data_IF_122962230490
#
_entry.id   IF_122962230490
#
_cell.length_a   1.000
_cell.length_b   1.000
_cell.length_c   1.000
_cell.angle_alpha   90.00
_cell.angle_beta   90.00
_cell.angle_gamma   90.00
#
_symmetry.space_group_name_H-M   'P 1'
#
loop_
_entity.id
_entity.type
_entity.pdbx_description
1 polymer ?
#
# COMPACT_ATOMS: atom_id res chain seq x y z
N UNK A 1 7.60 0.55 24.31
CA UNK A 1 7.87 -0.56 22.82
C UNK A 1 7.33 0.50 22.11
N UNK A 2 8.00 0.10 20.22
CA UNK A 2 7.42 1.10 19.50
C UNK A 2 5.83 0.43 18.84
N UNK A 3 4.78 1.45 19.03
CA UNK A 3 3.42 0.84 17.74
C UNK A 3 3.91 0.56 16.78
N UNK A 4 3.19 -0.68 16.27
CA UNK A 4 3.25 -1.71 15.43
C UNK A 4 1.89 -1.81 14.96
N UNK A 5 1.49 -1.24 13.62
CA UNK A 5 0.43 -1.14 12.95
C UNK A 5 0.30 -2.53 12.99
N UNK A 6 1.19 -3.39 11.97
CA UNK A 6 0.27 -5.18 11.99
C UNK A 6 0.37 -5.80 13.37
N UNK A 7 0.39 -5.37 14.40
CA UNK A 7 0.05 -5.86 15.67
C UNK A 7 -1.18 -5.34 16.48
N UNK A 8 -1.15 -3.87 15.98
CA UNK A 8 -2.03 -3.15 16.91
C UNK A 8 -3.79 -3.16 15.71
N UNK A 9 -3.41 -3.22 14.62
CA UNK A 9 -4.66 -3.20 13.58
C UNK A 9 -4.40 -4.78 12.39
N UNK A 10 -4.39 -5.47 13.49
CA UNK A 10 -4.57 -7.04 13.27
C UNK A 10 -5.40 -7.11 12.09
N UNK A 11 -6.71 -6.98 11.82
CA UNK A 11 -7.59 -6.51 10.87
C UNK A 11 -7.36 -5.88 9.49
N UNK A 12 -6.17 -5.24 9.52
CA UNK A 12 -6.16 -4.55 8.24
C UNK A 12 -4.81 -5.69 7.56
N UNK A 13 -3.81 -6.08 8.47
CA UNK A 13 -2.28 -6.18 8.32
C UNK A 13 -2.19 -7.79 8.19
N UNK A 14 -2.93 -8.55 8.91
CA UNK A 14 -3.01 -9.77 9.05
C UNK A 14 -4.59 -10.44 8.93
N UNK A 15 -5.06 -10.99 7.76
CA UNK A 15 -6.08 -11.53 7.52
C UNK A 15 -5.75 -12.92 7.08
N UNK A 16 -6.66 -13.97 7.54
CA UNK A 16 -6.55 -15.06 6.95
C UNK A 16 -6.23 -15.66 5.88
N UNK A 17 -5.87 -17.07 5.34
CA UNK A 17 -5.59 -17.63 4.24
C UNK A 17 -6.89 -17.56 3.29
N UNK A 18 -8.29 -17.26 3.91
CA UNK A 18 -9.62 -17.64 3.42
C UNK A 18 -9.73 -15.92 3.05
N UNK A 19 -10.77 -15.58 2.41
CA UNK A 19 -11.51 -14.37 2.17
C UNK A 19 -12.09 -13.61 3.41
N UNK A 20 -11.86 -12.76 4.03
CA UNK A 20 -13.02 -12.07 4.78
C UNK A 20 -13.53 -10.44 4.14
N UNK A 21 -15.05 -10.12 4.89
CA UNK A 21 -15.24 -8.58 4.25
C UNK A 21 -14.51 -7.98 5.33
N UNK A 22 -14.05 -6.67 4.89
CA UNK A 22 -13.03 -6.04 6.18
C UNK A 22 -13.91 -4.58 5.53
N UNK A 23 -14.45 -3.05 6.25
CA UNK A 23 -14.41 -2.13 6.22
C UNK A 23 -12.96 -1.16 6.67
N UNK A 24 -12.31 -0.80 6.27
CA UNK A 24 -11.27 -0.28 5.98
C UNK A 24 -11.56 1.34 6.20
N UNK A 25 -11.15 1.81 7.50
CA UNK A 25 -11.42 3.35 7.52
C UNK A 25 -10.17 4.06 6.47
N UNK A 26 -10.51 5.28 6.74
CA UNK A 26 -9.98 6.54 5.92
C UNK A 26 -8.44 6.20 6.61
N UNK A 27 -7.15 6.59 5.90
CA UNK A 27 -6.00 6.50 5.93
C UNK A 27 -5.32 7.28 5.08
N UNK A 28 -4.10 7.65 5.97
CA UNK A 28 -3.01 9.28 5.43
C UNK A 28 -1.91 8.36 4.91
N UNK A 29 -1.61 8.51 3.67
CA UNK A 29 -0.15 7.92 3.30
C UNK A 29 0.81 8.82 2.52
N UNK A 30 2.22 8.21 2.61
CA UNK A 30 2.72 8.92 1.90
C UNK A 30 2.79 8.42 0.71
N UNK A 31 2.64 9.18 -0.82
CA UNK A 31 2.11 8.42 -1.72
C UNK A 31 3.36 8.56 -3.27
N UNK A 32 3.59 7.18 -4.02
CA UNK A 32 3.98 8.16 -5.19
C UNK A 32 3.55 7.35 -6.67
N UNK A 33 2.78 8.29 -7.51
CA UNK A 33 2.48 7.37 -8.59
C UNK A 33 3.53 7.21 -9.71
N UNK A 34 3.46 6.15 -10.55
CA UNK A 34 3.86 6.04 -11.98
C UNK A 34 3.28 4.80 -12.65
N UNK A 35 3.95 4.80 -13.68
CA UNK A 35 3.29 3.41 -14.71
C UNK A 35 5.00 2.82 -14.91
N UNK A 36 4.64 1.09 -15.58
CA UNK A 36 5.50 0.65 -16.02
C UNK A 36 6.00 -0.43 -14.94
N UNK A 37 7.10 -2.12 -15.34
CA UNK A 37 7.02 -2.76 -14.62
C UNK A 37 8.39 -2.49 -13.42
N UNK A 38 7.82 -2.98 -12.44
CA UNK A 38 7.95 -3.09 -11.15
C UNK A 38 9.63 -4.23 -10.93
N UNK A 39 9.19 -4.60 -12.01
CA UNK A 39 10.72 -5.43 -11.59
C UNK A 39 11.99 -5.08 -12.93
N UNK A 40 11.86 -3.62 -13.06
CA UNK A 40 12.77 -3.37 -13.73
C UNK A 40 14.27 -2.97 -13.12
N UNK A 41 15.75 -3.02 -13.04
CA UNK A 41 16.24 -2.75 -12.26
C UNK A 41 16.86 -1.03 -12.22
N UNK A 42 16.68 -0.31 -11.28
CA UNK A 42 16.94 0.90 -11.41
C UNK A 42 15.51 1.63 -12.26
N UNK A 43 14.38 0.99 -12.01
CA UNK A 43 13.31 1.64 -12.84
C UNK A 43 12.28 2.47 -12.33
N UNK A 44 11.79 2.95 -12.46
CA UNK A 44 10.60 3.81 -11.77
C UNK A 44 10.23 3.83 -10.43
N UNK A 45 9.93 2.63 -10.46
CA UNK A 45 9.05 1.80 -9.27
C UNK A 45 10.14 1.83 -7.88
N UNK A 46 11.12 1.06 -8.18
CA UNK A 46 12.42 0.95 -7.15
C UNK A 46 12.43 2.43 -6.78
N UNK A 47 12.89 3.05 -7.71
CA UNK A 47 13.34 5.16 -7.42
C UNK A 47 12.02 5.66 -6.17
N UNK A 48 10.60 4.86 -6.53
CA UNK A 48 9.91 5.75 -5.90
C UNK A 48 9.48 5.15 -4.53
N UNK A 49 9.93 4.03 -4.46
CA UNK A 49 10.34 3.01 -2.84
C UNK A 49 11.34 3.58 -2.51
N UNK A 50 12.33 4.22 -2.61
CA UNK A 50 13.65 4.77 -2.24
C UNK A 50 12.77 6.14 -1.82
N UNK A 51 12.00 7.03 -2.47
CA UNK A 51 11.76 8.70 -2.02
C UNK A 51 10.65 8.34 -1.19
N UNK A 52 9.70 6.89 -0.89
CA UNK A 52 8.52 6.77 0.02
C UNK A 52 9.60 6.71 1.61
N UNK A 53 10.32 5.69 1.62
CA UNK A 53 11.25 5.42 2.75
C UNK A 53 11.80 6.60 3.08
N UNK A 54 12.33 7.81 2.12
CA UNK A 54 12.75 8.89 2.36
C UNK A 54 12.25 10.00 3.48
N UNK A 55 10.47 9.72 3.11
CA UNK A 55 9.76 10.88 3.56
C UNK A 55 9.73 9.77 5.25
N UNK A 56 9.11 8.57 5.03
CA UNK A 56 8.50 7.96 5.95
C UNK A 56 9.98 7.74 7.35
N UNK A 57 11.20 7.48 7.29
CA UNK A 57 12.03 7.52 7.95
C UNK A 57 12.41 8.81 8.44
N UNK A 58 12.13 10.11 7.56
CA UNK A 58 12.57 11.35 7.89
C UNK A 58 11.57 11.49 9.00
N UNK A 59 10.57 11.47 8.95
CA UNK A 59 9.24 11.53 9.68
C UNK A 59 9.32 10.71 10.79
N UNK A 60 10.10 9.33 11.45
CA UNK A 60 10.19 8.26 11.86
C UNK A 60 11.37 9.48 12.55
N UNK A 61 12.28 9.53 12.62
CA UNK A 61 13.34 10.49 13.23
C UNK A 61 13.36 12.07 13.71
N UNK A 62 12.02 12.32 13.48
CA UNK A 62 11.89 13.75 13.68
C UNK A 62 12.35 14.04 15.26
N UNK A 63 11.58 12.67 16.12
CA UNK A 63 11.99 12.79 17.74
C UNK A 63 13.11 12.90 18.01
N UNK A 64 14.39 12.81 17.32
CA UNK A 64 15.80 13.35 17.57
C UNK A 64 16.51 14.64 16.78
N UNK A 65 15.07 15.15 16.11
CA UNK A 65 15.70 16.35 15.85
C UNK A 65 14.72 17.68 16.34
N UNK A 66 14.73 19.00 15.90
CA UNK A 66 13.72 20.19 16.60
C UNK A 66 12.50 20.03 16.40
N UNK A 67 11.98 19.75 14.78
CA UNK A 67 10.49 19.60 14.77
C UNK A 67 10.23 18.22 15.39
N UNK A 68 8.89 18.98 16.35
CA UNK A 68 8.59 18.21 17.56
C UNK A 68 6.66 18.00 16.81
N UNK A 69 6.47 16.80 16.60
CA UNK A 69 5.15 16.56 16.00
C UNK A 69 4.01 16.35 16.95
N UNK A 70 2.84 17.35 17.13
CA UNK A 70 2.37 16.70 18.30
C UNK A 70 1.87 15.70 17.97
N UNK A 71 1.12 15.14 19.32
CA UNK A 71 0.58 13.75 19.30
C UNK A 71 2.01 12.37 19.06
N UNK A 72 3.41 13.00 18.56
CA UNK A 72 4.09 11.95 18.45
C UNK A 72 4.14 10.47 19.31
N UNK A 73 3.66 9.39 18.75
CA UNK A 73 4.60 8.31 19.98
C UNK A 73 5.79 7.36 18.61
N UNK A 74 7.16 6.47 19.06
CA UNK A 74 7.55 6.09 18.54
C UNK A 74 6.87 4.94 18.03
N UNK A 75 6.85 4.64 16.61
CA UNK A 75 6.39 3.39 15.84
C UNK A 75 7.16 3.06 14.85
N UNK A 76 6.51 1.54 14.55
CA UNK A 76 7.49 0.87 13.21
C UNK A 76 7.12 1.65 11.75
N UNK A 77 7.65 1.78 11.03
CA UNK A 77 7.50 2.28 9.72
C UNK A 77 6.66 0.92 9.24
N UNK A 78 4.81 1.25 8.44
CA UNK A 78 4.21 0.82 8.44
C UNK A 78 4.93 -0.33 6.66
N UNK A 79 4.03 -1.41 6.06
CA UNK A 79 4.40 -1.80 5.47
C UNK A 79 4.52 -1.14 4.15
N UNK A 80 5.17 -1.61 2.97
CA UNK A 80 4.27 -1.22 1.79
C UNK A 80 3.55 -1.51 1.12
N UNK A 81 2.96 -0.44 0.48
CA UNK A 81 1.54 -0.54 0.12
C UNK A 81 1.30 -0.05 -1.37
N UNK A 82 0.73 -1.37 -2.58
CA UNK A 82 0.33 -0.68 -4.02
C UNK A 82 -0.80 -0.84 -4.22
N UNK A 83 -1.43 -0.17 -5.14
CA UNK A 83 -2.65 0.02 -5.76
C UNK A 83 -2.28 0.23 -7.34
N UNK A 84 -2.96 -1.08 -8.09
CA UNK A 84 -2.50 -1.38 -8.96
C UNK A 84 -3.65 -1.83 -10.53
N UNK A 85 -3.46 -0.79 -11.37
CA UNK A 85 -4.10 -0.93 -12.47
C UNK A 85 -3.36 -0.92 -13.79
N UNK A 86 -4.40 -1.57 -14.85
CA UNK A 86 -4.05 -0.97 -16.22
C UNK A 86 -5.31 -0.34 -17.21
N UNK A 87 -4.67 0.64 -17.46
CA UNK A 87 -5.47 1.28 -18.67
C UNK A 87 -6.41 0.38 -19.82
N UNK A 88 -7.68 1.14 -19.83
CA UNK A 88 -8.24 -0.97 -20.31
C UNK A 88 -8.53 -2.13 -20.63
N UNK A 89 -8.34 -2.16 -19.28
CA UNK A 89 -8.56 -3.68 -18.81
C UNK A 89 -9.38 -3.65 -17.55
N UNK A 90 -10.33 -4.78 -17.58
CA UNK A 90 -10.54 -4.79 -15.89
C UNK A 90 -10.08 -6.05 -15.54
N UNK A 91 -9.27 -5.72 -14.45
CA UNK A 91 -7.96 -6.47 -13.57
C UNK A 91 -6.90 -6.04 -14.03
N UNK A 92 -5.73 -6.61 -13.44
CA UNK A 92 -3.96 -6.40 -13.95
C UNK A 92 -3.69 -7.96 -14.98
N UNK A 93 -3.53 -7.94 -15.41
CA UNK A 93 -2.66 -8.57 -16.83
C UNK A 93 -0.84 -8.97 -16.15
N UNK A 94 -0.78 -10.09 -15.70
CA UNK A 94 0.64 -10.07 -15.35
C UNK A 94 1.87 -11.00 -16.18
N UNK A 95 0.85 -10.65 -17.60
CA UNK A 95 2.03 -11.01 -18.68
C UNK A 95 2.20 -9.52 -19.50
N UNK A 96 2.00 -8.39 -19.21
CA UNK A 96 2.01 -6.91 -19.47
C UNK A 96 2.52 -6.04 -18.72
N UNK A 97 3.60 -6.30 -17.67
CA UNK A 97 4.02 -5.57 -16.56
C UNK A 97 4.56 -4.23 -17.17
N UNK A 98 4.59 -3.87 -18.34
CA UNK A 98 5.09 -3.02 -18.91
C UNK A 98 3.82 -1.75 -18.99
N UNK A 99 2.80 -2.33 -18.87
CA UNK A 99 1.51 -1.52 -18.91
C UNK A 99 0.46 -1.03 -17.74
N UNK A 100 1.55 -1.67 -16.63
CA UNK A 100 1.14 -1.46 -15.11
C UNK A 100 1.43 -0.06 -14.84
N UNK A 101 -0.29 0.69 -14.52
CA UNK A 101 -0.09 2.04 -13.86
C UNK A 101 -0.13 1.40 -11.92
N UNK A 102 0.32 2.23 -11.34
CA UNK A 102 0.69 2.08 -9.54
C UNK A 102 0.64 3.26 -9.14
N UNK A 103 0.34 3.33 -7.69
CA UNK A 103 0.62 4.45 -6.11
C UNK A 103 1.18 3.30 -5.56
N UNK A 104 2.57 3.60 -5.26
CA UNK A 104 3.31 2.90 -4.27
C UNK A 104 3.02 3.77 -2.94
N UNK A 105 2.81 3.10 -1.89
CA UNK A 105 2.17 3.57 -0.76
C UNK A 105 3.31 3.76 0.52
N UNK A 106 2.94 4.46 1.94
CA UNK A 106 3.54 3.62 3.33
C UNK A 106 2.26 4.52 3.86
N UNK A 107 1.68 4.01 4.86
CA UNK A 107 0.82 4.44 5.42
C UNK A 107 1.40 5.51 6.26
N UNK A 108 0.39 6.77 7.00
CA UNK A 108 1.07 7.45 7.98
C UNK A 108 0.74 6.92 9.27
N UNK A 109 1.29 7.67 10.64
CA UNK A 109 0.46 7.90 11.43
C UNK A 109 -0.78 9.25 11.24
N UNK A 110 -2.04 8.79 12.77
CA UNK A 110 -2.97 9.87 12.19
C UNK A 110 -2.24 11.11 12.67
N UNK A 111 -1.09 11.14 13.64
CA UNK A 111 -0.96 12.23 14.10
C UNK A 111 -0.22 13.65 13.17
N UNK A 112 0.25 12.76 11.85
CA UNK A 112 0.94 12.84 10.39
C UNK A 112 0.16 13.84 10.04
N UNK A 113 0.54 15.34 10.33
CA UNK A 113 -0.44 16.29 9.50
C UNK A 113 0.04 16.84 7.83
N UNK A 114 -0.59 17.28 7.25
CA UNK A 114 -0.03 17.68 6.01
C UNK A 114 1.27 18.84 6.08
N UNK A 115 1.32 19.73 7.14
CA UNK A 115 2.17 20.19 7.17
C UNK A 115 3.68 19.30 8.22
N UNK A 116 3.22 18.79 8.64
CA UNK A 116 4.04 17.89 8.82
C UNK A 116 4.98 16.98 7.54
N UNK A 117 4.09 16.62 7.04
CA UNK A 117 4.70 15.95 5.55
C UNK A 117 5.57 16.74 4.59
N UNK A 118 4.75 18.22 4.83
CA UNK A 118 5.79 19.49 3.84
C UNK A 118 7.04 19.47 4.47
N UNK A 119 7.21 19.18 6.54
CA UNK A 119 8.43 19.39 6.52
C UNK A 119 9.38 18.42 6.28
N UNK A 120 8.75 17.26 6.27
CA UNK A 120 9.60 15.99 6.18
C UNK A 120 10.30 16.00 5.02
N UNK A 121 9.32 16.58 3.19
CA UNK A 121 9.61 16.70 2.10
C UNK A 121 11.12 17.58 2.09
N UNK A 122 10.91 18.93 2.76
CA UNK A 122 11.62 19.88 2.50
C UNK A 122 13.14 19.19 3.14
N UNK A 123 12.81 18.88 4.83
CA UNK A 123 14.10 18.67 5.16
C UNK A 123 15.04 17.04 4.39
N UNK A 124 14.15 16.29 3.93
CA UNK A 124 14.51 14.73 3.50
C UNK A 124 15.53 15.82 2.13
N UNK A 125 14.73 16.30 1.41
CA UNK A 125 15.22 17.03 0.16
C UNK A 125 17.01 18.06 0.47
N UNK A 126 16.60 18.58 1.54
CA UNK A 126 17.95 19.42 2.16
C UNK A 126 19.04 18.50 2.00
N UNK A 127 18.63 17.36 3.09
CA UNK A 127 19.78 16.48 3.83
C UNK A 127 20.29 15.50 2.45
N UNK A 128 19.42 15.13 1.62
CA UNK A 128 19.65 13.81 1.09
C UNK A 128 19.74 15.11 -0.69
N UNK A 129 20.09 15.66 -1.05
CA UNK A 129 20.17 16.58 -1.93
C UNK A 129 19.39 15.95 -3.27
N UNK A 130 18.33 15.51 -2.98
CA UNK A 130 17.41 14.75 -3.62
C UNK A 130 16.17 15.12 -3.90
N UNK A 131 15.34 14.72 -5.29
CA UNK A 131 14.12 15.85 -5.84
C UNK A 131 12.98 14.58 -5.40
N UNK A 132 12.51 15.07 -4.31
CA UNK A 132 10.83 14.62 -3.77
C UNK A 132 9.52 15.27 -4.53
N UNK A 133 9.61 16.05 -5.38
CA UNK A 133 8.56 16.33 -5.93
C UNK A 133 7.48 15.63 -6.33
N UNK A 134 7.68 14.67 -6.48
CA UNK A 134 6.70 13.42 -7.47
C UNK A 134 6.01 12.29 -5.79
N UNK A 135 6.42 12.97 -4.52
CA UNK A 135 5.96 12.28 -3.65
C UNK A 135 4.36 13.17 -2.92
N UNK A 136 3.58 12.90 -2.98
CA UNK A 136 2.32 13.42 -2.22
C UNK A 136 1.83 12.93 -1.05
N UNK A 137 1.36 13.38 -0.23
CA UNK A 137 0.49 13.31 0.95
C UNK A 137 -1.14 13.17 0.39
N UNK A 138 -1.13 11.49 0.72
CA UNK A 138 -2.42 10.76 0.07
C UNK A 138 -3.96 10.25 0.93
N UNK A 139 -4.85 11.10 1.00
CA UNK A 139 -6.34 10.07 2.34
C UNK A 139 -6.53 9.35 1.28
N UNK A 140 -6.86 8.43 1.61
CA UNK A 140 -7.73 7.33 0.80
C UNK A 140 -8.92 6.96 1.94
N UNK A 141 -10.08 6.35 1.06
CA UNK A 141 -10.97 5.99 1.71
C UNK A 141 -11.52 4.97 0.88
N UNK A 142 -10.88 3.82 1.42
CA UNK A 142 -11.16 2.57 1.25
C UNK A 142 -12.61 1.70 1.00
N UNK A 143 -13.32 1.85 2.33
CA UNK A 143 -14.19 1.87 2.94
C UNK A 143 -14.41 0.44 2.76
N UNK A 144 -15.75 -0.53 2.31
CA UNK A 144 -16.12 -2.05 1.90
C UNK A 144 -15.26 -2.56 1.52
N UNK A 145 -14.55 -3.60 1.84
CA UNK A 145 -13.45 -4.68 0.78
C UNK A 145 -14.00 -5.86 1.40
N UNK A 146 -13.50 -6.76 0.25
CA UNK A 146 -12.82 -8.21 0.23
C UNK A 146 -11.25 -8.09 1.13
N UNK A 147 -10.91 -9.10 2.00
CA UNK A 147 -9.20 -9.37 1.64
C UNK A 147 -8.83 -10.78 2.14
N UNK A 148 -7.80 -11.07 1.53
CA UNK A 148 -6.99 -12.17 1.61
C UNK A 148 -5.31 -12.86 2.17
N UNK A 149 -5.16 -13.87 2.64
CA UNK A 149 -3.65 -13.28 2.59
C UNK A 149 -3.27 -14.37 1.68
N UNK A 150 -2.59 -13.92 0.90
CA UNK A 150 -1.86 -14.42 -0.13
C UNK A 150 -0.21 -15.27 0.36
N UNK A 151 0.26 -16.09 -0.06
CA UNK A 151 1.23 -16.77 0.70
C UNK A 151 2.24 -17.46 -1.28
N UNK A 152 2.97 -17.15 -1.44
CA UNK A 152 3.28 -17.20 -2.69
C UNK A 152 3.87 -16.57 -3.77
N UNK A 153 4.45 -16.58 -4.58
CA UNK A 153 5.01 -15.42 -5.87
C UNK A 153 3.69 -14.90 -6.22
N UNK A 154 4.37 -13.51 -6.59
CA UNK A 154 2.90 -12.36 -7.08
C UNK A 154 2.23 -12.93 -7.93
N UNK A 155 3.04 -13.73 -8.83
CA UNK A 155 2.19 -14.44 -10.44
C UNK A 155 1.42 -15.66 -9.98
N UNK A 156 1.19 -15.61 -8.88
CA UNK A 156 0.30 -16.86 -8.25
C UNK A 156 -0.97 -16.13 -8.07
N UNK A 157 -1.04 -15.00 -7.18
CA UNK A 157 -2.01 -14.60 -7.11
C UNK A 157 -3.37 -14.61 -7.85
N UNK A 158 -3.18 -14.49 -8.87
CA UNK A 158 -4.13 -14.95 -9.90
C UNK A 158 -5.47 -15.97 -8.57
N UNK A 159 -4.71 -17.12 -8.33
CA UNK A 159 -5.52 -18.13 -8.00
C UNK A 159 -6.65 -17.53 -6.33
N UNK A 160 -5.85 -16.42 -5.89
CA UNK A 160 -6.11 -15.99 -4.43
C UNK A 160 -7.02 -14.79 -4.82
N UNK A 161 -7.52 -14.29 -5.99
CA UNK A 161 -8.68 -13.53 -6.28
C UNK A 161 -9.45 -14.54 -6.94
N UNK A 162 -9.34 -15.53 -7.52
CA UNK A 162 -10.40 -16.16 -7.72
C UNK A 162 -11.51 -16.57 -6.79
N UNK A 163 -10.73 -17.04 -5.77
CA UNK A 163 -11.22 -17.09 -4.64
C UNK A 163 -12.12 -16.08 -3.89
N UNK A 164 -11.69 -15.15 -3.66
CA UNK A 164 -12.20 -13.96 -3.25
C UNK A 164 -13.40 -13.13 -4.38
N UNK A 165 -13.57 -13.79 -5.23
CA UNK A 165 -14.60 -13.86 -6.41
C UNK A 165 -15.49 -14.34 -6.19
N UNK A 166 -15.11 -15.22 -6.37
CA UNK A 166 -16.26 -16.89 -5.59
C UNK A 166 -16.71 -16.15 -4.37
N UNK A 167 -16.02 -15.95 -2.80
CA UNK A 167 -16.63 -15.33 -1.74
C UNK A 167 -17.40 -14.63 -2.19
N UNK A 168 -17.22 -13.20 -2.75
CA UNK A 168 -17.86 -12.17 -2.94
C UNK A 168 -19.44 -12.23 -3.61
N UNK A 169 -19.20 -13.57 -4.32
CA UNK A 169 -20.52 -13.20 -5.39
C UNK A 169 -21.62 -14.34 -4.34
N UNK A 170 -21.17 -15.36 -3.83
CA UNK A 170 -21.91 -16.04 -2.65
C UNK A 170 -22.44 -15.00 -1.64
N UNK A 171 -22.03 -14.33 -1.30
CA UNK A 171 -22.28 -13.27 -0.34
C UNK A 171 -23.17 -12.00 -0.45
N UNK A 172 -23.41 -11.71 -2.25
CA UNK A 172 -24.50 -11.09 -2.71
C UNK A 172 -23.51 -9.75 -3.36
N UNK A 173 -22.09 -9.58 -3.12
CA UNK A 173 -21.39 -8.71 -3.64
C UNK A 173 -20.41 -9.11 -4.75
N UNK A 174 -20.33 -7.31 -5.42
CA UNK A 174 -19.44 -7.51 -7.03
C UNK A 174 -18.22 -6.68 -6.33
N UNK A 175 -17.25 -6.77 -7.42
CA UNK A 175 -16.00 -6.13 -7.40
C UNK A 175 -16.60 -4.68 -7.97
N UNK A 176 -15.68 -3.08 -7.22
CA UNK A 176 -15.66 -2.19 -7.35
C UNK A 176 -15.01 -1.43 -7.78
N UNK A 177 -14.63 -1.72 -8.49
CA UNK A 177 -13.10 -1.52 -9.08
C UNK A 177 -13.45 0.50 -9.93
N UNK A 178 -12.57 1.31 -9.54
CA UNK A 178 -12.84 2.83 -10.58
C UNK A 178 -11.45 2.82 -10.46
N UNK A 179 -11.15 4.19 -11.12
CA UNK A 179 -10.38 5.21 -10.59
C UNK A 179 -9.55 5.63 -9.38
N UNK A 180 -10.27 5.28 -8.03
CA UNK A 180 -10.37 5.47 -7.31
C UNK A 180 -9.98 4.32 -5.97
N UNK A 181 -10.49 3.47 -6.43
CA UNK A 181 -10.48 1.83 -5.71
C UNK A 181 -10.22 0.92 -6.57
N UNK A 182 -8.91 0.49 -6.39
CA UNK A 182 -8.15 -0.25 -7.53
C UNK A 182 -7.92 -1.67 -6.31
N UNK A 183 -6.90 -2.15 -7.39
CA UNK A 183 -7.08 -3.37 -6.81
C UNK A 183 -5.70 -2.80 -5.54
N UNK A 184 -5.08 -3.34 -4.58
CA UNK A 184 -4.24 -3.15 -3.28
C UNK A 184 -3.92 -4.41 -2.40
N UNK A 185 -2.53 -4.23 -2.63
CA UNK A 185 -1.24 -5.26 -2.35
C UNK A 185 -0.53 -4.41 -1.21
N UNK A 186 -0.60 -5.46 -0.02
CA UNK A 186 -0.01 -5.40 1.10
C UNK A 186 1.35 -5.55 1.18
N UNK A 187 2.59 -5.75 1.12
CA UNK A 187 3.91 -6.66 1.16
C UNK A 187 4.41 -6.03 2.69
N UNK A 188 3.73 -7.45 3.71
CA UNK A 188 4.38 -8.03 4.28
C UNK A 188 5.41 -8.64 4.90
N UNK A 189 5.79 -8.67 3.64
CA UNK A 189 7.36 -9.86 3.63
C UNK A 189 8.57 -8.92 2.58
N UNK A 190 9.65 -8.66 2.73
CA UNK A 190 10.84 -8.29 2.05
C UNK A 190 10.88 -9.41 1.28
N UNK A 191 10.82 -9.20 -0.81
CA UNK A 191 11.11 -9.99 -1.51
C UNK A 191 12.57 -10.12 -2.07
N UNK A 192 13.34 -9.24 -1.43
CA UNK A 192 14.76 -9.34 -1.49
C UNK A 192 15.32 -9.83 -0.22
N UNK A 193 14.64 -10.81 0.87
CA UNK A 193 14.94 -11.41 2.02
C UNK A 193 14.38 -13.11 2.08
N UNK A 194 13.14 -13.08 1.29
CA UNK A 194 12.02 -13.83 1.30
C UNK A 194 11.98 -14.48 0.12
N UNK A 195 12.11 -16.20 0.12
CA UNK A 195 12.06 -16.50 -1.12
C UNK A 195 10.42 -16.54 -1.93
N UNK A 196 10.32 -16.31 -3.13
CA UNK A 196 8.94 -16.15 -3.51
C UNK A 196 7.69 -16.87 -3.35
N UNK A 197 8.04 -18.32 -2.68
CA UNK A 197 6.78 -19.36 -2.09
C UNK A 197 6.95 -18.86 -0.64
N UNK A 198 7.28 -18.45 -0.29
CA UNK A 198 6.71 -17.91 1.22
C UNK A 198 6.79 -16.25 1.32
N UNK A 199 6.37 -15.64 0.34
CA UNK A 199 6.33 -13.76 0.76
C UNK A 199 4.49 -13.91 1.02
N UNK A 200 4.52 -13.05 1.90
CA UNK A 200 3.21 -12.48 1.73
C UNK A 200 2.73 -10.98 1.96
N UNK A 201 1.83 -11.07 1.22
CA UNK A 201 0.99 -10.11 0.31
C UNK A 201 -0.66 -10.24 1.17
N UNK A 202 -1.11 -9.12 1.33
CA UNK A 202 -2.65 -9.06 1.89
C UNK A 202 -2.94 -8.55 0.36
N UNK A 203 -4.25 -9.22 -0.37
CA UNK A 203 -5.02 -8.74 -1.26
C UNK A 203 -5.67 -8.40 -0.80
N UNK A 204 -5.95 -7.04 -1.34
CA UNK A 204 -7.18 -6.39 -1.02
C UNK A 204 -8.36 -5.75 -2.01
N UNK A 205 -9.57 -5.97 -2.26
CA UNK A 205 -10.42 -5.73 -3.70
C UNK A 205 -11.51 -4.56 -3.03
N UNK A 206 -11.86 -3.52 -3.81
CA UNK A 206 -12.98 -2.40 -3.14
C UNK A 206 -14.12 -3.70 -3.87
N UNK A 207 -15.54 -3.70 -2.50
CA UNK A 207 -16.79 -4.04 -3.15
C UNK A 207 -18.05 -3.39 -3.14
N UNK A 208 -19.27 -3.57 -3.35
CA UNK A 208 -20.22 -2.70 -3.04
C UNK A 208 -21.53 -3.99 -3.29
N UNK A 209 -22.16 -4.21 -2.78
CA UNK A 209 -23.39 -4.87 -2.71
C UNK A 209 -24.07 -5.41 -4.57
N UNK A 210 -24.12 -6.23 -5.07
CA UNK A 210 -25.03 -6.16 -6.30
C UNK A 210 -26.20 -5.57 -5.78
N UNK A 211 -26.68 -4.68 -6.87
CA UNK A 211 -28.11 -4.28 -6.89
C UNK A 211 -29.25 -5.15 -6.81
N UNK A 212 -30.17 -4.93 -6.03
CA UNK A 212 -31.45 -5.41 -5.78
C UNK A 212 -32.65 -4.57 -7.20
#
# INVERSE_FOLDING_TARGET
MAFDYKKEYKEFYMPKKKPELVEVPEMKFIAVRGKGNPNEEDGAYQKAIGLLYGIAFTIKMSKKGDHKMDGYFDYVVPPLEGFWWQEGAMGVDYSRKEDFCWISLIRLPDFVTEGDFQWAVDEAQRKKKQDYSKVEFLTISEGLCVQCMHIGAYDDEPATIAVMDQFIREQGYENDFSETRMHHEIYLSDARRVAPEKLKTVIRHPIKKIGK
#
